data_IF_386797293388
#
_entry.id   IF_386797293388
#
_cell.length_a   1.000
_cell.length_b   1.000
_cell.length_c   1.000
_cell.angle_alpha   90.00
_cell.angle_beta   90.00
_cell.angle_gamma   90.00
#
_symmetry.space_group_name_H-M   'P 1'
#
loop_
_entity.id
_entity.type
_entity.pdbx_description
1 polymer ?
#
# COMPACT_ATOMS: atom_id res chain seq x y z
N UNK A 1 -2.70 -1.36 13.55
CA UNK A 1 -2.10 -0.67 12.56
C UNK A 1 -1.27 -1.86 11.82
N UNK A 2 -1.51 -2.17 10.71
CA UNK A 2 -0.99 -3.68 9.79
C UNK A 2 0.43 -3.16 9.28
N UNK A 3 0.87 -2.25 9.30
CA UNK A 3 1.86 -1.53 8.55
C UNK A 3 3.28 -1.14 9.44
N UNK A 4 4.09 -2.11 9.17
CA UNK A 4 5.56 -2.26 10.33
C UNK A 4 6.22 -0.85 10.54
N UNK A 5 6.12 0.31 9.51
CA UNK A 5 6.15 1.41 9.70
C UNK A 5 6.13 2.31 10.37
N UNK A 6 6.70 2.47 11.30
CA UNK A 6 6.15 4.29 12.18
C UNK A 6 6.15 5.13 11.40
N UNK A 7 5.08 5.22 11.04
CA UNK A 7 4.80 6.13 10.14
C UNK A 7 4.64 7.30 11.01
N UNK A 8 5.87 8.41 10.70
CA UNK A 8 5.86 9.89 11.03
C UNK A 8 4.50 10.26 10.44
N UNK A 9 3.47 10.56 11.14
CA UNK A 9 2.52 11.20 10.91
C UNK A 9 2.57 12.56 11.44
N UNK A 10 3.75 13.45 11.51
CA UNK A 10 3.99 14.82 11.91
C UNK A 10 5.27 14.91 11.76
N UNK A 11 5.22 16.63 10.81
CA UNK A 11 5.38 17.62 11.27
C UNK A 11 4.82 18.39 10.23
N UNK A 12 4.53 19.74 10.76
CA UNK A 12 3.51 20.81 10.03
C UNK A 12 4.71 20.85 8.53
N UNK A 13 3.69 20.64 7.27
CA UNK A 13 4.07 20.92 5.89
C UNK A 13 3.94 19.24 5.24
N UNK A 14 4.15 18.19 6.04
CA UNK A 14 3.89 16.80 5.15
C UNK A 14 3.13 17.01 3.82
N UNK A 15 3.83 16.71 2.92
CA UNK A 15 3.61 17.13 1.78
C UNK A 15 2.10 16.02 1.02
N UNK A 16 0.90 16.90 0.28
CA UNK A 16 0.22 16.52 0.24
C UNK A 16 -0.12 14.83 -0.40
N UNK A 17 1.49 14.04 -1.19
CA UNK A 17 1.89 13.15 -1.94
C UNK A 17 1.43 12.26 -0.99
N UNK A 18 2.37 12.84 0.31
CA UNK A 18 2.33 11.39 1.39
C UNK A 18 1.23 10.81 2.11
N UNK A 19 0.31 11.55 2.13
CA UNK A 19 -0.95 11.27 2.44
C UNK A 19 -1.71 10.27 1.41
N UNK A 20 -1.59 10.94 0.32
CA UNK A 20 -2.63 10.35 -1.34
C UNK A 20 -2.45 8.69 -0.79
N UNK A 21 -0.95 8.15 -1.11
CA UNK A 21 -0.07 7.00 -1.49
C UNK A 21 -0.33 6.63 -0.28
N UNK A 22 -0.34 6.61 0.83
CA UNK A 22 -0.61 5.87 2.61
C UNK A 22 -2.60 6.19 2.34
N UNK A 23 -3.16 7.00 1.60
CA UNK A 23 -4.47 6.53 2.02
C UNK A 23 -5.44 5.10 0.84
N UNK A 24 -4.37 5.80 -0.40
CA UNK A 24 -4.78 4.30 -1.37
C UNK A 24 -4.38 2.77 -0.52
N UNK A 25 -3.26 2.60 -0.18
CA UNK A 25 -2.80 1.32 0.17
C UNK A 25 -3.67 1.13 1.13
N UNK A 26 -4.29 2.04 2.23
CA UNK A 26 -5.23 1.95 3.35
C UNK A 26 -6.58 1.87 3.46
N UNK A 27 -6.96 2.15 2.26
CA UNK A 27 -8.53 1.76 1.26
C UNK A 27 -8.37 0.04 0.56
N UNK A 28 -7.35 0.10 -0.09
CA UNK A 28 -6.54 -1.27 -0.48
C UNK A 28 -7.02 -2.26 0.21
N UNK A 29 -6.24 -2.18 1.40
CA UNK A 29 -6.16 -3.18 2.43
C UNK A 29 -7.74 -3.54 3.25
N UNK A 30 -8.20 -2.52 3.13
CA UNK A 30 -9.49 -2.57 3.88
C UNK A 30 -10.63 -3.09 3.33
N UNK A 31 -10.38 -2.62 1.51
CA UNK A 31 -11.34 -3.97 0.45
C UNK A 31 -11.08 -5.38 0.14
N UNK A 32 -9.51 -5.47 0.54
CA UNK A 32 -9.14 -7.36 0.30
C UNK A 32 -9.87 -7.66 1.78
N UNK A 33 -9.60 -7.01 2.68
CA UNK A 33 -10.28 -7.67 4.13
C UNK A 33 -11.52 -7.85 3.82
N UNK A 34 -12.31 -7.43 3.50
CA UNK A 34 -13.43 -7.47 3.25
C UNK A 34 -14.79 -6.81 3.76
N UNK A 35 -14.05 -5.45 3.81
CA UNK A 35 -14.94 -4.29 4.47
C UNK A 35 -15.67 -3.43 2.97
N UNK A 36 -16.82 -3.98 3.65
CA UNK A 36 -18.00 -3.83 2.98
C UNK A 36 -18.55 -2.32 3.33
N UNK A 37 -18.26 -1.52 4.10
CA UNK A 37 -18.36 0.08 4.65
C UNK A 37 -17.91 1.00 3.74
N UNK A 38 -16.87 0.62 2.82
CA UNK A 38 -16.73 1.21 1.85
C UNK A 38 -17.47 2.04 1.29
N UNK A 39 -16.91 3.75 1.16
CA UNK A 39 -18.14 4.05 0.13
C UNK A 39 -17.54 4.36 -1.50
N UNK A 40 -18.22 4.37 -2.55
CA UNK A 40 -17.75 4.41 -3.81
C UNK A 40 -16.72 5.38 -4.10
N UNK A 41 -16.58 6.45 -3.61
CA UNK A 41 -15.28 7.18 -3.75
C UNK A 41 -14.43 5.89 -3.45
N UNK A 42 -14.04 5.85 -2.02
CA UNK A 42 -13.20 4.73 -1.30
C UNK A 42 -13.25 3.72 -2.00
N UNK A 43 -13.98 2.99 -2.61
CA UNK A 43 -13.70 1.45 -3.72
C UNK A 43 -12.87 2.63 -4.80
N UNK A 44 -13.44 3.16 -5.20
CA UNK A 44 -12.71 3.71 -6.58
C UNK A 44 -11.39 4.29 -6.45
N UNK A 45 -10.90 4.79 -5.10
CA UNK A 45 -9.53 5.22 -4.91
C UNK A 45 -8.69 3.86 -4.88
N UNK A 46 -9.27 2.99 -4.17
CA UNK A 46 -8.34 1.56 -3.61
C UNK A 46 -8.82 1.16 -5.21
N UNK A 47 -9.10 0.79 -5.94
CA UNK A 47 -9.21 0.37 -7.75
C UNK A 47 -7.69 1.02 -8.16
N UNK A 48 -7.83 2.22 -7.61
CA UNK A 48 -6.58 3.31 -8.75
C UNK A 48 -5.65 2.83 -8.14
N UNK A 49 -5.42 2.53 -6.73
CA UNK A 49 -4.22 2.18 -6.42
C UNK A 49 -3.58 1.12 -6.83
N UNK A 50 -4.66 -0.15 -6.59
CA UNK A 50 -4.26 -1.75 -7.51
C UNK A 50 -3.89 -1.15 -8.98
N UNK A 51 -4.94 -0.44 -9.94
CA UNK A 51 -4.47 -0.28 -11.24
C UNK A 51 -2.92 0.51 -11.31
N UNK A 52 -2.48 1.22 -10.61
CA UNK A 52 -1.51 2.00 -10.83
C UNK A 52 -0.14 0.94 -10.26
N UNK A 53 -0.33 -0.09 -9.08
CA UNK A 53 0.69 -1.17 -9.02
C UNK A 53 0.80 -2.10 -10.34
N UNK A 54 -0.57 -2.20 -10.69
CA UNK A 54 -0.40 -3.70 -11.93
C UNK A 54 0.23 -2.80 -13.15
N UNK A 55 -0.06 -1.58 -13.93
CA UNK A 55 0.06 -0.84 -15.06
C UNK A 55 1.34 -0.87 -14.90
N UNK A 56 1.95 -0.06 -14.12
CA UNK A 56 3.35 0.76 -13.92
C UNK A 56 4.74 -0.35 -13.30
N UNK A 57 3.86 -1.49 -13.25
CA UNK A 57 4.80 -2.58 -12.78
C UNK A 57 5.80 -2.28 -11.37
N UNK A 58 4.82 -1.35 -10.06
CA UNK A 58 5.56 -1.01 -9.18
C UNK A 58 5.31 -1.53 -7.77
N UNK A 59 6.17 -0.92 -6.78
CA UNK A 59 5.48 -1.14 -5.12
C UNK A 59 5.60 0.23 -4.66
N UNK A 60 4.69 0.36 -3.88
CA UNK A 60 4.53 1.17 -2.70
C UNK A 60 5.67 0.90 -1.41
N UNK A 61 6.97 1.69 -1.53
CA UNK A 61 7.60 1.88 -0.90
C UNK A 61 7.42 3.17 0.30
N UNK A 62 8.04 2.95 1.59
CA UNK A 62 7.98 3.83 2.58
C UNK A 62 9.72 4.31 3.02
N UNK A 63 9.63 5.89 2.82
CA UNK A 63 11.38 6.34 3.82
C UNK A 63 10.63 6.84 4.77
N UNK A 64 11.06 6.64 6.07
CA UNK A 64 10.64 7.79 7.16
C UNK A 64 11.74 9.27 7.12
N UNK A 65 13.16 8.75 6.68
CA UNK A 65 14.02 9.96 6.20
C UNK A 65 13.97 10.48 5.05
N UNK A 66 13.25 10.60 3.91
CA UNK A 66 12.78 11.22 2.69
C UNK A 66 11.72 12.21 2.79
N UNK A 67 12.14 13.46 2.59
CA UNK A 67 10.80 14.04 2.42
C UNK A 67 9.56 13.86 2.16
N UNK A 68 9.30 12.84 1.27
CA UNK A 68 8.27 12.37 0.09
C UNK A 68 7.50 10.99 0.97
N UNK A 69 8.23 10.52 2.02
CA UNK A 69 7.83 9.74 2.73
C UNK A 69 7.50 8.36 1.79
N UNK A 70 6.31 8.29 1.68
CA UNK A 70 5.75 6.97 0.51
C UNK A 70 5.78 7.38 -0.67
N UNK A 71 6.75 6.43 -1.38
CA UNK A 71 6.85 6.54 -3.07
C UNK A 71 6.22 5.08 -3.79
N UNK A 72 6.27 5.66 -5.05
CA UNK A 72 6.39 4.09 -5.87
C UNK A 72 8.06 3.98 -6.48
N UNK A 73 8.41 2.47 -6.44
CA UNK A 73 9.62 1.97 -7.13
C UNK A 73 9.48 0.83 -7.86
N UNK A 74 10.22 1.20 -9.04
CA UNK A 74 9.98 -0.66 -10.08
C UNK A 74 10.06 -1.64 -9.33
N UNK A 75 9.34 -2.85 -9.14
CA UNK A 75 9.44 -3.60 -8.86
C UNK A 75 10.35 -4.76 -9.19
N UNK A 76 10.31 -5.57 -8.07
CA UNK A 76 11.56 -6.27 -7.82
C UNK A 76 11.49 -7.92 -8.08
N UNK A 77 12.09 -8.98 -8.53
CA UNK A 77 11.34 -10.40 -8.19
C UNK A 77 11.26 -10.76 -7.07
N UNK A 78 12.19 -9.89 -5.94
CA UNK A 78 11.49 -10.37 -4.69
C UNK A 78 10.48 -9.73 -3.78
N UNK A 79 9.97 -8.65 -4.76
CA UNK A 79 8.58 -8.36 -4.05
C UNK A 79 7.72 -9.08 -4.69
N UNK A 80 8.05 -10.11 -5.31
CA UNK A 80 6.62 -10.66 -6.23
C UNK A 80 5.04 -10.33 -6.12
N UNK A 81 4.35 -10.50 -5.76
CA UNK A 81 2.99 -10.03 -6.00
C UNK A 81 2.82 -9.09 -5.03
N UNK A 82 3.73 -8.16 -3.92
CA UNK A 82 3.39 -7.66 -3.00
C UNK A 82 2.96 -6.24 -3.96
N UNK A 83 2.11 -5.58 -2.51
CA UNK A 83 1.47 -4.49 -3.33
C UNK A 83 2.58 -3.01 -2.80
N UNK A 84 3.56 -3.54 -1.63
CA UNK A 84 4.33 -3.01 -0.30
C UNK A 84 5.62 -3.42 -0.97
N UNK A 85 6.61 -2.83 -0.66
CA UNK A 85 8.19 -3.32 -0.51
C UNK A 85 7.96 -3.34 1.47
N UNK A 86 7.89 -4.67 1.68
CA UNK A 86 8.28 -4.83 2.82
C UNK A 86 9.14 -4.95 3.51
N UNK A 87 9.35 -4.25 4.64
CA UNK A 87 11.15 -4.73 5.64
C UNK A 87 11.38 -5.91 5.63
N UNK A 88 12.99 -6.54 5.07
CA UNK A 88 13.34 -7.59 5.25
C UNK A 88 13.20 -8.19 6.71
N UNK A 89 13.55 -6.91 7.75
CA UNK A 89 13.90 -7.77 9.16
C UNK A 89 12.65 -7.34 9.90
N UNK A 90 11.10 -7.34 9.36
CA UNK A 90 10.12 -7.84 9.83
C UNK A 90 9.37 -8.47 9.33
N UNK A 91 9.04 -9.25 10.24
CA UNK A 91 8.26 -10.56 10.11
C UNK A 91 7.20 -10.01 9.13
N UNK A 92 6.64 -10.72 8.35
CA UNK A 92 5.12 -10.59 7.04
C UNK A 92 3.99 -11.29 8.29
N UNK A 93 2.79 -10.30 7.90
CA UNK A 93 1.76 -10.62 8.88
C UNK A 93 1.24 -12.12 7.98
N UNK A 94 0.39 -13.08 9.15
CA UNK A 94 0.06 -14.29 8.57
C UNK A 94 -1.44 -14.52 8.63
N UNK A 95 -1.95 -15.29 7.30
CA UNK A 95 -3.04 -15.55 7.17
C UNK A 95 -3.83 -14.58 6.08
N UNK A 96 -5.61 -14.00 6.27
CA UNK A 96 -5.66 -12.71 5.58
C UNK A 96 -4.86 -11.63 5.18
N UNK A 97 -4.24 -11.50 6.53
CA UNK A 97 -3.67 -10.40 6.36
C UNK A 97 -2.48 -10.43 5.28
N UNK A 98 -1.70 -11.35 5.17
CA UNK A 98 -0.52 -11.56 4.22
C UNK A 98 -1.19 -11.62 3.14
N UNK A 99 -2.07 -12.34 2.66
CA UNK A 99 -2.69 -12.50 1.51
C UNK A 99 -3.51 -10.90 1.02
N UNK A 100 -3.86 -10.13 1.43
CA UNK A 100 -4.40 -8.84 1.45
C UNK A 100 -3.39 -8.13 1.15
N UNK A 101 -2.01 -8.26 1.67
CA UNK A 101 -0.95 -7.20 1.05
C UNK A 101 0.00 -7.91 -0.88
N UNK A 102 -0.34 -9.42 -0.94
CA UNK A 102 -0.55 -9.39 -2.70
C UNK A 102 -1.58 -8.77 -3.01
N UNK A 103 -1.48 -8.56 -4.62
CA UNK A 103 -2.15 -8.37 -5.91
C UNK A 103 -3.26 -9.64 -5.68
N UNK A 104 -4.37 -9.44 -6.36
CA UNK A 104 -5.56 -10.52 -6.34
C UNK A 104 -4.90 -10.95 -7.91
N UNK A 105 -5.17 -12.46 -8.30
CA UNK A 105 -4.99 -12.52 -9.50
C UNK A 105 -5.74 -12.21 -10.86
N UNK A 106 -5.41 -11.41 -11.81
CA UNK A 106 -5.97 -11.50 -12.53
C UNK A 106 -7.05 -12.10 -12.94
N UNK A 107 -8.63 -11.40 -13.06
CA UNK A 107 -9.69 -11.76 -12.81
C UNK A 107 -10.92 -11.73 -12.81
N UNK A 108 -10.88 -11.17 -11.28
CA UNK A 108 -11.96 -11.08 -10.60
C UNK A 108 -13.10 -10.18 -10.68
#
# INVERSE_FOLDING_TARGET
MMIPWAVKTSHRGSTHHNNYHFTGLKLYLRKRLGDDSLSPRQAADAARFERRIRRDDVVLTYDPESELGFTYRPRRPEDGCMVLDWPRDVPLPTGEKRAALDLPPEGT
#
